data_IF_313192452408
#
_entry.id   IF_313192452408
#
_cell.length_a   1.000
_cell.length_b   1.000
_cell.length_c   1.000
_cell.angle_alpha   90.00
_cell.angle_beta   90.00
_cell.angle_gamma   90.00
#
_symmetry.space_group_name_H-M   'P 1'
#
loop_
_entity.id
_entity.type
_entity.pdbx_description
1 polymer ?
#
# COMPACT_ATOMS: atom_id res chain seq x y z
N UNK A 1 -20.78 -6.09 -15.84
CA UNK A 1 -19.71 -7.32 -15.23
C UNK A 1 -19.42 -6.90 -13.69
N UNK A 2 -19.50 -5.67 -13.43
CA UNK A 2 -18.44 -5.22 -12.05
C UNK A 2 -20.08 -5.49 -10.85
N UNK A 3 -20.78 -4.68 -11.64
CA UNK A 3 -22.14 -4.99 -10.77
C UNK A 3 -22.99 -6.13 -10.61
N UNK A 4 -22.51 -7.23 -11.24
CA UNK A 4 -23.22 -8.56 -10.87
C UNK A 4 -21.94 -9.09 -9.84
N UNK A 5 -20.70 -9.14 -10.03
CA UNK A 5 -19.84 -9.69 -9.25
C UNK A 5 -19.93 -8.89 -8.03
N UNK A 6 -20.79 -7.85 -7.67
CA UNK A 6 -20.67 -6.89 -6.46
C UNK A 6 -22.54 -8.01 -5.76
N UNK A 7 -23.13 -7.86 -6.86
CA UNK A 7 -24.71 -8.70 -6.76
C UNK A 7 -24.30 -9.89 -5.70
N UNK A 8 -23.63 -10.70 -6.50
CA UNK A 8 -23.24 -11.75 -6.06
C UNK A 8 -22.63 -12.12 -4.80
N UNK A 9 -21.97 -11.22 -4.71
CA UNK A 9 -20.57 -11.34 -3.33
C UNK A 9 -21.74 -10.24 -2.48
N UNK A 10 -22.81 -9.43 -2.58
CA UNK A 10 -23.73 -8.80 -1.48
C UNK A 10 -24.85 -10.48 -1.16
N UNK A 11 -25.51 -10.58 -2.49
CA UNK A 11 -26.42 -11.62 -1.69
C UNK A 11 -26.04 -13.48 -1.53
N UNK A 12 -24.99 -13.92 -1.49
CA UNK A 12 -24.01 -14.54 -0.54
C UNK A 12 -23.82 -14.70 0.59
N UNK A 13 -23.60 -13.08 0.71
CA UNK A 13 -23.63 -12.48 2.43
C UNK A 13 -24.48 -11.84 2.74
N UNK A 14 -25.79 -12.04 2.07
CA UNK A 14 -27.45 -11.17 2.74
C UNK A 14 -27.04 -10.13 3.52
N UNK A 15 -26.01 -9.51 2.66
CA UNK A 15 -26.05 -7.57 2.59
C UNK A 15 -25.07 -7.29 3.84
N UNK A 16 -24.07 -8.87 4.82
CA UNK A 16 -23.37 -8.53 5.45
C UNK A 16 -21.95 -8.27 4.78
N UNK A 17 -21.65 -7.07 4.29
CA UNK A 17 -20.66 -6.58 3.42
C UNK A 17 -20.43 -5.14 3.94
N UNK A 18 -18.89 -4.54 3.11
CA UNK A 18 -18.63 -3.12 3.20
C UNK A 18 -17.78 -3.27 2.18
N UNK A 19 -17.81 -1.88 1.62
CA UNK A 19 -16.66 -1.15 1.18
C UNK A 19 -15.47 -0.57 1.61
N UNK A 20 -14.26 -1.13 0.74
CA UNK A 20 -12.80 -0.81 1.96
C UNK A 20 -12.63 0.41 1.01
N UNK A 21 -12.69 1.62 1.57
CA UNK A 21 -12.63 2.77 0.93
C UNK A 21 -11.13 3.79 1.06
N UNK A 22 -10.38 4.00 0.36
CA UNK A 22 -9.04 4.47 0.96
C UNK A 22 -9.26 6.17 0.23
N UNK A 23 -10.09 6.48 -0.09
CA UNK A 23 -10.30 7.57 -0.54
C UNK A 23 -9.45 7.96 -1.56
N UNK A 24 -8.91 6.91 -2.19
CA UNK A 24 -8.33 7.20 -3.81
C UNK A 24 -9.12 7.00 -4.69
N UNK A 25 -9.37 7.18 -5.80
CA UNK A 25 -9.79 7.16 -7.14
C UNK A 25 -10.54 5.72 -7.37
N UNK A 26 -10.18 4.80 -7.49
CA UNK A 26 -10.06 3.29 -7.78
C UNK A 26 -11.32 3.11 -6.47
N UNK A 27 -11.32 3.28 -4.94
CA UNK A 27 -11.89 2.93 -4.17
C UNK A 27 -13.51 4.08 -4.33
N UNK A 28 -13.12 5.38 -4.66
CA UNK A 28 -14.12 6.13 -4.93
C UNK A 28 -14.50 5.57 -6.48
N UNK A 29 -14.25 5.23 -7.18
CA UNK A 29 -14.99 5.09 -8.11
C UNK A 29 -16.07 3.62 -7.69
N UNK A 30 -15.66 2.38 -7.23
CA UNK A 30 -16.13 1.31 -6.29
C UNK A 30 -17.31 1.33 -5.13
N UNK A 31 -17.27 2.76 -4.56
CA UNK A 31 -18.31 3.00 -3.94
C UNK A 31 -19.56 3.87 -4.50
N UNK A 32 -18.86 4.22 -5.34
CA UNK A 32 -20.28 5.05 -6.54
C UNK A 32 -20.95 4.13 -7.01
N UNK A 33 -20.59 2.85 -8.11
CA UNK A 33 -21.26 1.50 -8.65
C UNK A 33 -21.65 1.16 -7.25
N UNK A 34 -21.78 1.05 -6.11
CA UNK A 34 -22.28 0.10 -5.19
C UNK A 34 -23.63 0.96 -4.87
N UNK A 35 -23.39 2.44 -4.33
CA UNK A 35 -24.25 3.23 -3.86
C UNK A 35 -25.49 3.81 -5.03
N UNK A 36 -24.37 4.75 -5.78
CA UNK A 36 -25.01 5.48 -7.13
C UNK A 36 -25.52 4.71 -7.93
N UNK A 37 -24.82 3.50 -8.22
CA UNK A 37 -25.21 2.70 -10.47
C UNK A 37 -26.01 1.70 -9.48
N UNK A 38 -25.95 1.60 -8.35
CA UNK A 38 -26.64 0.11 -8.00
C UNK A 38 -27.75 0.48 -7.03
N UNK A 39 -27.73 1.50 -5.93
CA UNK A 39 -28.76 1.64 -5.21
C UNK A 39 -28.57 1.14 -4.36
N UNK A 40 -27.47 0.53 -3.82
CA UNK A 40 -27.43 -0.23 -2.29
C UNK A 40 -26.55 0.67 -1.51
N UNK A 41 -27.19 1.39 -1.22
CA UNK A 41 -26.98 2.64 0.20
C UNK A 41 -26.41 1.74 1.52
N UNK A 42 -26.87 0.45 2.11
CA UNK A 42 -27.00 -0.06 3.15
C UNK A 42 -25.05 -0.81 3.04
N UNK A 43 -24.43 -0.30 2.23
CA UNK A 43 -23.51 -1.03 2.62
C UNK A 43 -22.39 0.10 2.80
N UNK A 44 -21.71 0.08 3.98
CA UNK A 44 -20.67 0.87 4.68
C UNK A 44 -19.59 0.79 4.02
N UNK A 45 -19.13 2.47 4.06
CA UNK A 45 -17.89 3.03 3.75
C UNK A 45 -16.56 2.39 4.76
N UNK A 46 -15.69 1.73 4.68
CA UNK A 46 -14.83 1.68 6.03
C UNK A 46 -13.79 2.15 5.51
N UNK A 47 -12.76 3.33 5.96
CA UNK A 47 -11.64 4.02 5.99
C UNK A 47 -10.87 3.84 7.09
N UNK A 48 -9.29 3.26 6.37
CA UNK A 48 -8.38 3.27 7.65
C UNK A 48 -7.59 4.21 7.30
N UNK A 49 -7.58 5.12 9.03
CA UNK A 49 -6.87 6.59 8.92
C UNK A 49 -5.69 6.00 9.69
N UNK A 50 -4.60 5.73 8.84
CA UNK A 50 -3.28 5.37 8.97
C UNK A 50 -2.25 6.28 9.92
N UNK A 51 -2.78 7.58 9.29
CA UNK A 51 -2.03 9.08 9.55
C UNK A 51 -0.88 9.65 8.63
N UNK A 52 -1.09 8.42 7.52
CA UNK A 52 -0.11 8.06 6.42
C UNK A 52 -1.00 8.85 5.31
N UNK A 53 -1.92 9.26 5.36
CA UNK A 53 -2.74 9.58 3.77
C UNK A 53 -2.27 10.91 3.85
N UNK A 54 -2.37 11.64 2.52
CA UNK A 54 -2.23 12.89 2.24
C UNK A 54 -3.39 13.63 2.85
N UNK A 55 -3.49 14.98 3.24
CA UNK A 55 -4.20 15.72 3.84
C UNK A 55 -5.51 15.68 3.27
N UNK A 56 -5.35 15.96 1.86
CA UNK A 56 -6.11 15.81 0.94
C UNK A 56 -7.23 14.86 1.19
N UNK A 57 -6.47 14.02 0.69
CA UNK A 57 -7.50 12.36 1.19
C UNK A 57 -8.25 12.59 2.13
N UNK A 58 -7.60 12.96 3.43
CA UNK A 58 -8.39 12.52 4.57
C UNK A 58 -9.88 14.04 4.77
N UNK A 59 -9.17 14.83 3.94
CA UNK A 59 -10.59 16.15 3.96
C UNK A 59 -11.49 15.18 3.13
N UNK A 60 -11.06 14.77 1.82
CA UNK A 60 -12.26 13.81 0.83
C UNK A 60 -13.02 13.28 1.91
N UNK A 61 -12.21 12.35 2.53
CA UNK A 61 -13.56 10.89 2.97
C UNK A 61 -14.05 11.50 3.88
N UNK A 62 -13.60 12.71 4.73
CA UNK A 62 -14.59 13.38 5.59
C UNK A 62 -15.66 13.79 5.17
N UNK A 63 -15.81 14.13 3.82
CA UNK A 63 -17.14 15.09 3.25
C UNK A 63 -18.20 14.25 2.63
N UNK A 64 -16.86 13.12 2.21
CA UNK A 64 -18.18 11.60 1.87
C UNK A 64 -19.28 11.40 2.77
N UNK A 65 -19.22 11.45 3.96
CA UNK A 65 -19.99 11.32 4.81
C UNK A 65 -20.24 9.87 4.59
N UNK A 66 -21.04 9.12 6.05
CA UNK A 66 -21.09 8.20 6.21
C UNK A 66 -19.65 7.08 6.14
N UNK A 67 -18.60 7.46 6.14
CA UNK A 67 -17.79 6.58 6.49
C UNK A 67 -16.95 6.21 7.96
N UNK A 68 -17.37 5.01 8.13
CA UNK A 68 -16.35 4.21 8.79
C UNK A 68 -14.86 4.01 9.20
N UNK A 69 -14.75 4.96 10.22
CA UNK A 69 -13.28 5.59 10.45
C UNK A 69 -12.56 4.21 11.85
N UNK A 70 -11.31 3.49 11.11
CA UNK A 70 -11.07 2.36 11.70
C UNK A 70 -9.50 3.19 11.92
N UNK A 71 -9.00 2.71 13.14
CA UNK A 71 -7.39 3.05 13.44
C UNK A 71 -6.49 2.24 13.65
N UNK A 72 -5.32 2.10 13.36
CA UNK A 72 -4.19 0.87 13.66
C UNK A 72 -3.93 0.96 15.48
N UNK A 73 -3.28 0.11 15.82
CA UNK A 73 -3.22 0.69 17.38
C UNK A 73 -1.79 1.22 17.29
N UNK A 74 -0.63 1.28 16.27
CA UNK A 74 0.46 1.82 16.54
C UNK A 74 0.31 2.68 15.40
N UNK A 75 1.10 4.44 15.71
CA UNK A 75 1.26 4.97 14.30
C UNK A 75 2.36 4.54 13.68
N UNK A 76 2.75 5.52 12.58
CA UNK A 76 3.89 4.94 12.01
C UNK A 76 5.04 4.97 12.50
N UNK A 77 5.65 5.96 13.23
CA UNK A 77 6.57 6.13 14.12
C UNK A 77 6.94 4.83 14.89
N UNK A 78 6.24 4.30 15.78
CA UNK A 78 5.82 3.31 16.62
C UNK A 78 6.18 2.28 16.09
N UNK A 79 5.81 1.90 14.78
CA UNK A 79 6.11 0.52 13.91
C UNK A 79 7.44 1.16 13.78
N UNK A 80 8.29 1.88 13.20
CA UNK A 80 9.38 2.10 12.82
C UNK A 80 10.47 1.50 13.95
N UNK A 81 10.29 2.53 14.99
CA UNK A 81 11.23 2.15 16.38
C UNK A 81 10.62 0.09 16.58
N UNK A 82 9.70 0.14 16.54
CA UNK A 82 9.63 -1.55 17.18
C UNK A 82 9.99 -2.52 16.09
N UNK A 83 9.95 -2.14 14.77
CA UNK A 83 10.26 -3.23 13.75
C UNK A 83 11.02 -2.56 12.70
N UNK A 84 11.62 -1.52 12.43
CA UNK A 84 12.85 -1.06 11.65
C UNK A 84 11.71 -0.52 10.14
N UNK A 85 13.09 -0.10 9.15
CA UNK A 85 11.96 1.23 8.16
C UNK A 85 11.54 0.19 6.67
N UNK A 86 10.85 0.72 6.26
CA UNK A 86 10.06 0.03 5.00
C UNK A 86 10.92 0.15 4.10
N UNK A 87 11.81 -0.47 3.63
CA UNK A 87 12.70 -0.03 2.71
C UNK A 87 12.52 -1.51 1.33
N UNK A 88 12.85 -0.68 -0.12
CA UNK A 88 13.04 -1.18 -1.27
C UNK A 88 12.24 -1.98 -1.76
N UNK A 89 11.28 -2.75 -1.01
CA UNK A 89 10.62 -3.75 -1.01
C UNK A 89 10.14 -4.69 -0.04
N UNK A 90 8.55 -4.73 -0.03
CA UNK A 90 7.72 -5.77 1.22
C UNK A 90 8.55 -6.85 1.16
N UNK A 91 9.35 -7.72 0.22
CA UNK A 91 9.73 -8.81 0.37
C UNK A 91 11.44 -8.73 0.64
N UNK A 92 11.79 -7.87 -0.18
CA UNK A 92 13.09 -6.89 0.83
C UNK A 92 13.37 -7.54 1.86
N UNK A 93 12.64 -5.90 2.58
CA UNK A 93 12.47 -6.00 4.07
C UNK A 93 12.17 -6.87 4.66
N UNK A 94 11.39 -7.68 4.58
CA UNK A 94 11.15 -8.72 5.13
C UNK A 94 12.45 -10.12 5.29
N UNK A 95 12.74 -10.05 4.22
CA UNK A 95 13.74 -11.27 4.08
C UNK A 95 15.66 -10.59 4.39
N UNK A 96 15.65 -9.23 4.82
CA UNK A 96 16.39 -8.44 5.87
C UNK A 96 16.17 -9.16 7.41
N UNK A 97 15.07 -8.57 7.40
CA UNK A 97 14.72 -9.11 8.83
C UNK A 97 14.77 -10.25 9.06
N UNK A 98 14.60 -11.29 8.39
CA UNK A 98 14.63 -12.65 8.74
C UNK A 98 15.98 -13.11 8.86
N UNK A 99 16.72 -12.49 7.84
CA UNK A 99 18.30 -12.56 7.99
C UNK A 99 18.70 -12.38 9.25
N UNK A 100 18.46 -11.00 9.66
CA UNK A 100 19.59 -10.42 10.64
C UNK A 100 18.99 -11.28 11.89
N UNK A 101 17.94 -11.63 12.17
CA UNK A 101 17.78 -12.65 13.40
C UNK A 101 18.20 -13.77 12.86
N UNK A 102 18.18 -14.22 12.22
CA UNK A 102 18.58 -15.58 11.64
C UNK A 102 20.35 -15.96 11.96
N UNK A 103 21.16 -14.40 11.45
CA UNK A 103 22.38 -14.44 11.84
C UNK A 103 22.54 -13.96 13.78
N UNK A 104 21.66 -13.35 14.36
CA UNK A 104 21.20 -13.09 15.83
C UNK A 104 21.37 -14.48 16.71
N UNK A 105 20.76 -15.43 15.90
CA UNK A 105 20.36 -16.81 16.51
C UNK A 105 21.56 -17.81 16.30
N UNK A 106 22.80 -17.51 15.41
CA UNK A 106 23.46 -18.46 15.01
C UNK A 106 23.23 -19.73 13.67
N UNK A 107 21.84 -19.29 13.44
CA UNK A 107 21.52 -20.12 12.35
C UNK A 107 21.22 -19.84 10.50
N UNK A 108 21.90 -18.83 10.01
CA UNK A 108 22.02 -18.64 8.90
C UNK A 108 22.23 -19.30 7.74
N UNK A 109 23.27 -20.31 8.31
CA UNK A 109 23.36 -21.00 6.87
C UNK A 109 22.47 -21.94 6.77
N UNK A 110 21.54 -21.95 7.58
CA UNK A 110 20.23 -22.88 7.14
C UNK A 110 18.95 -22.31 7.00
N UNK A 111 19.21 -20.94 6.97
CA UNK A 111 18.15 -20.24 6.98
C UNK A 111 17.68 -19.28 5.25
N UNK A 112 16.46 -19.91 4.44
CA UNK A 112 16.14 -19.35 2.93
C UNK A 112 15.95 -17.86 2.68
N UNK A 113 15.83 -17.34 3.81
CA UNK A 113 15.66 -15.48 3.51
C UNK A 113 17.64 -15.20 3.74
N UNK A 114 18.20 -15.89 4.19
CA UNK A 114 19.29 -15.08 4.15
C UNK A 114 20.00 -15.82 2.87
N UNK A 115 19.83 -17.20 2.75
CA UNK A 115 20.49 -17.92 1.65
C UNK A 115 20.17 -16.74 -0.02
N UNK A 116 18.65 -16.39 0.24
CA UNK A 116 18.03 -15.83 -0.97
C UNK A 116 19.05 -14.40 -0.76
N UNK A 117 19.12 -13.93 0.14
CA UNK A 117 19.68 -12.51 0.25
C UNK A 117 21.12 -12.42 -0.17
N UNK A 118 21.98 -13.34 0.09
CA UNK A 118 23.39 -13.67 -0.03
C UNK A 118 23.28 -14.06 -1.09
N UNK A 119 22.58 -14.84 -2.38
CA UNK A 119 22.76 -15.06 -3.68
C UNK A 119 22.77 -16.83 -3.49
N UNK A 120 22.88 -17.37 -2.38
CA UNK A 120 22.81 -18.85 -2.39
C UNK A 120 21.85 -20.00 -2.16
N UNK A 121 20.98 -19.02 -2.86
CA UNK A 121 20.10 -20.39 -2.91
C UNK A 121 19.76 -21.24 -4.14
N UNK A 122 19.73 -22.23 -4.26
CA UNK A 122 19.56 -22.71 -5.56
C UNK A 122 17.82 -23.42 -5.64
N UNK A 123 17.47 -23.67 -6.87
CA UNK A 123 16.00 -24.28 -7.37
C UNK A 123 16.17 -25.47 -6.91
N UNK A 124 14.96 -26.14 -7.44
CA UNK A 124 14.87 -27.63 -7.69
C UNK A 124 15.81 -28.69 -8.46
N UNK A 125 16.70 -28.18 -9.24
CA UNK A 125 17.47 -28.62 -10.10
C UNK A 125 19.02 -28.49 -10.24
N UNK A 126 18.95 -27.36 -8.93
CA UNK A 126 20.36 -26.86 -8.72
C UNK A 126 21.07 -25.95 -9.23
N UNK A 127 20.17 -24.68 -10.20
CA UNK A 127 20.94 -23.73 -10.10
C UNK A 127 20.16 -22.62 -9.69
N UNK A 128 21.07 -21.50 -9.59
CA UNK A 128 20.99 -20.41 -8.60
C UNK A 128 19.40 -19.75 -9.34
N UNK A 129 18.83 -19.47 -7.52
CA UNK A 129 17.06 -19.24 -7.21
C UNK A 129 17.16 -17.85 -8.07
N UNK A 130 16.25 -17.86 -9.09
CA UNK A 130 15.44 -16.17 -9.74
C UNK A 130 15.17 -15.62 -8.33
N UNK A 131 14.69 -15.98 -7.38
CA UNK A 131 14.30 -15.31 -6.23
C UNK A 131 15.78 -14.38 -5.16
N UNK A 132 16.65 -14.84 -5.91
CA UNK A 132 18.11 -14.72 -5.01
C UNK A 132 17.92 -12.89 -5.18
N UNK A 133 18.52 -12.12 -4.08
CA UNK A 133 18.62 -10.53 -4.25
C UNK A 133 19.61 -10.09 -3.74
N UNK A 134 20.95 -10.67 -3.96
CA UNK A 134 21.93 -10.31 -3.53
C UNK A 134 22.82 -8.42 -3.66
N UNK A 135 22.20 -8.40 -4.29
CA UNK A 135 22.16 -6.89 -4.57
C UNK A 135 21.82 -6.07 -3.63
N UNK A 136 20.93 -6.72 -2.42
CA UNK A 136 20.19 -5.88 -1.52
C UNK A 136 21.26 -6.28 -0.01
N UNK A 137 22.30 -7.31 -0.28
CA UNK A 137 22.63 -8.03 0.73
C UNK A 137 23.65 -7.02 1.73
N UNK A 138 23.97 -5.89 1.09
CA UNK A 138 24.72 -4.37 1.91
C UNK A 138 23.67 -4.18 3.06
N UNK A 139 21.81 -4.67 3.08
CA UNK A 139 21.27 -4.09 3.67
C UNK A 139 21.64 -5.25 5.51
N UNK A 140 21.83 -6.25 5.65
CA UNK A 140 22.61 -6.38 6.38
C UNK A 140 23.71 -6.03 7.81
N UNK A 141 24.33 -5.13 7.11
CA UNK A 141 25.27 -4.34 7.47
C UNK A 141 24.22 -2.59 8.03
N UNK A 142 23.19 -2.52 7.44
CA UNK A 142 22.66 -1.12 8.02
C UNK A 142 23.05 -0.90 9.37
N UNK A 143 22.98 0.49 9.93
CA UNK A 143 22.42 1.03 10.97
C UNK A 143 21.40 0.89 11.88
N UNK A 144 20.17 0.56 10.92
CA UNK A 144 18.90 0.49 11.26
C UNK A 144 17.90 -0.68 10.86
N UNK A 145 17.03 -1.39 11.46
CA UNK A 145 16.27 -2.22 11.20
C UNK A 145 15.24 -2.20 9.86
N UNK A 146 15.52 -3.24 9.16
CA UNK A 146 14.40 -3.53 8.12
C UNK A 146 13.14 -4.26 8.03
N UNK A 147 11.52 -3.52 7.81
CA UNK A 147 10.59 -4.46 8.28
C UNK A 147 9.11 -4.17 6.86
N UNK A 148 8.78 -5.12 6.54
CA UNK A 148 7.57 -4.85 5.86
C UNK A 148 6.54 -4.97 6.93
N UNK A 149 6.53 -4.90 7.90
CA UNK A 149 5.52 -5.29 8.95
C UNK A 149 4.53 -4.08 9.08
N UNK A 150 4.67 -2.68 8.75
CA UNK A 150 4.25 -1.56 8.74
C UNK A 150 2.50 -1.87 8.14
N UNK A 151 2.88 -2.41 6.55
CA UNK A 151 1.30 -2.68 6.20
C UNK A 151 0.46 -3.61 6.67
N UNK A 152 0.63 -4.44 7.30
CA UNK A 152 -0.06 -5.41 8.16
C UNK A 152 -0.11 -4.67 9.92
N UNK A 153 0.05 -4.14 10.42
CA UNK A 153 0.13 -2.99 11.45
C UNK A 153 -0.89 -2.11 10.94
N UNK A 154 -0.48 -1.42 10.08
CA UNK A 154 -0.98 -0.34 9.91
C UNK A 154 -2.64 -0.11 9.20
N UNK A 155 -2.35 -1.14 8.13
CA UNK A 155 -3.67 -1.59 7.25
C UNK A 155 -4.44 -2.88 7.40
N UNK A 156 -3.67 -3.85 7.58
CA UNK A 156 -4.15 -5.55 7.42
C UNK A 156 -4.98 -5.54 9.09
N UNK A 157 -4.32 -5.43 9.70
CA UNK A 157 -5.16 -5.58 11.16
C UNK A 157 -5.95 -4.68 11.66
N UNK A 158 -5.64 -3.32 11.73
CA UNK A 158 -7.58 -3.04 12.04
C UNK A 158 -8.68 -3.14 10.88
N UNK A 159 -8.62 -3.89 9.72
CA UNK A 159 -9.45 -3.87 8.86
C UNK A 159 -10.28 -5.66 9.17
N UNK A 160 -9.00 -6.75 9.51
CA UNK A 160 -9.23 -7.50 10.62
C UNK A 160 -10.10 -7.83 11.50
N UNK A 161 -9.69 -6.50 12.28
CA UNK A 161 -10.34 -6.87 13.40
C UNK A 161 -12.18 -5.83 13.56
N UNK A 162 -12.11 -5.21 12.39
CA UNK A 162 -13.49 -4.92 12.07
C UNK A 162 -14.23 -5.20 11.18
N UNK A 163 -13.27 -6.84 10.22
CA UNK A 163 -14.02 -7.90 9.74
C UNK A 163 -14.96 -8.77 11.34
N UNK A 164 -14.04 -9.00 11.76
CA UNK A 164 -14.27 -10.11 12.98
C UNK A 164 -15.69 -9.40 14.05
N UNK A 165 -15.28 -8.07 14.14
CA UNK A 165 -16.43 -6.67 15.29
C UNK A 165 -17.78 -7.13 14.60
N UNK A 166 -17.49 -6.89 13.14
CA UNK A 166 -18.78 -6.57 12.26
C UNK A 166 -19.67 -7.61 12.02
N UNK A 167 -18.85 -8.84 11.68
CA UNK A 167 -18.90 -10.14 10.19
C UNK A 167 -18.98 -9.75 9.07
N UNK A 168 -18.46 -8.62 8.61
CA UNK A 168 -19.10 -7.89 7.45
C UNK A 168 -17.63 -8.21 6.73
N UNK A 169 -17.83 -8.87 5.07
CA UNK A 169 -16.76 -9.03 4.20
C UNK A 169 -16.90 -7.94 3.19
N UNK A 170 -15.33 -7.84 3.10
CA UNK A 170 -14.59 -7.43 2.37
C UNK A 170 -15.22 -7.28 0.26
N UNK A 171 -15.46 -5.72 0.68
CA UNK A 171 -15.70 -5.52 -1.46
C UNK A 171 -14.09 -4.71 -1.48
N UNK A 172 -13.21 -4.69 -2.65
CA UNK A 172 -12.34 -3.99 -2.63
C UNK A 172 -12.01 -3.55 -4.20
N UNK A 173 -11.37 -2.35 -4.80
CA UNK A 173 -11.21 -1.50 -5.84
C UNK A 173 -9.92 -2.16 -6.15
N UNK A 174 -9.71 -3.78 -6.14
CA UNK A 174 -8.20 -4.02 -6.58
C UNK A 174 -8.60 -4.28 -8.06
N UNK A 175 -7.36 -3.69 -8.47
CA UNK A 175 -7.23 -4.32 -10.01
C UNK A 175 -6.32 -4.91 -10.67
N UNK A 176 -5.92 -5.83 -11.50
CA UNK A 176 -5.30 -6.46 -11.87
C UNK A 176 -4.03 -6.33 -12.14
N UNK A 177 -4.04 -5.18 -13.50
CA UNK A 177 -3.34 -4.28 -14.14
C UNK A 177 -2.33 -3.86 -13.16
N UNK A 178 -2.58 -3.76 -12.04
CA UNK A 178 -1.78 -2.73 -11.03
C UNK A 178 -0.13 -3.60 -10.52
N UNK A 179 -0.20 -4.74 -10.74
CA UNK A 179 0.85 -5.92 -10.65
C UNK A 179 0.54 -6.97 -10.83
N UNK A 180 2.40 -8.03 -11.27
CA UNK A 180 2.33 -9.35 -12.11
C UNK A 180 1.21 -10.36 -10.28
N UNK A 181 1.77 -10.06 -9.27
CA UNK A 181 1.13 -11.29 -8.52
C UNK A 181 -0.71 -10.69 -8.38
N UNK A 182 -0.98 -9.56 -8.48
CA UNK A 182 -2.64 -8.85 -8.66
C UNK A 182 -2.61 -9.97 -9.62
N UNK A 183 -2.46 -9.83 -10.75
CA UNK A 183 -2.94 -10.60 -11.96
C UNK A 183 -2.70 -12.24 -11.75
N UNK A 184 -2.01 -12.56 -11.29
CA UNK A 184 -1.82 -14.32 -10.70
C UNK A 184 -2.59 -14.69 -10.25
N UNK A 185 -2.63 -13.76 -8.64
CA UNK A 185 -3.86 -14.21 -8.01
C UNK A 185 -5.58 -13.64 -8.61
N UNK A 186 -5.40 -13.03 -9.54
CA UNK A 186 -6.93 -13.02 -10.29
C UNK A 186 -6.79 -14.56 -11.33
N UNK A 187 -6.41 -14.35 -12.15
CA UNK A 187 -6.31 -15.79 -12.86
C UNK A 187 -6.46 -17.00 -11.98
N UNK A 188 -6.10 -16.87 -11.01
CA UNK A 188 -6.28 -18.08 -10.12
C UNK A 188 -7.61 -18.34 -9.48
N UNK A 189 -8.31 -17.19 -8.49
CA UNK A 189 -8.86 -16.93 -8.09
C UNK A 189 -10.10 -16.03 -8.21
N UNK A 190 -9.97 -15.62 -9.50
CA UNK A 190 -11.33 -14.73 -10.08
C UNK A 190 -11.50 -13.61 -9.34
N UNK A 191 -12.26 -12.90 -9.41
CA UNK A 191 -12.31 -12.02 -8.65
C UNK A 191 -13.33 -11.93 -7.28
N UNK A 192 -14.83 -12.85 -7.16
CA UNK A 192 -15.54 -13.33 -5.93
C UNK A 192 -14.32 -14.79 -5.39
N UNK A 193 -14.06 -14.44 -4.31
CA UNK A 193 -13.39 -15.44 -3.24
C UNK A 193 -13.72 -15.81 -2.05
N UNK A 194 -14.48 -16.67 -2.16
CA UNK A 194 -15.89 -17.28 -1.06
C UNK A 194 -15.04 -17.96 -0.31
N UNK A 195 -14.86 -19.17 -0.71
CA UNK A 195 -13.96 -20.31 -0.15
C UNK A 195 -12.75 -20.24 0.31
N UNK A 196 -12.64 -19.02 1.31
CA UNK A 196 -11.11 -18.73 1.60
C UNK A 196 -11.10 -18.30 3.18
N UNK A 197 -9.85 -18.83 4.24
CA UNK A 197 -9.52 -18.12 5.04
C UNK A 197 -10.25 -16.73 5.53
N UNK A 198 -9.82 -16.00 4.45
CA UNK A 198 -10.87 -14.23 4.70
C UNK A 198 -11.10 -14.05 2.93
N UNK A 199 -12.95 -14.66 2.82
CA UNK A 199 -13.00 -14.05 1.86
C UNK A 199 -13.12 -12.80 1.41
N UNK A 200 -12.96 -12.60 0.43
CA UNK A 200 -12.58 -11.02 -0.78
C UNK A 200 -13.71 -10.96 -1.89
N UNK A 201 -14.14 -10.00 -1.95
CA UNK A 201 -14.56 -9.98 -3.39
C UNK A 201 -14.06 -8.44 -3.92
N UNK A 202 -13.21 -8.33 -5.10
CA UNK A 202 -12.17 -7.94 -6.43
C UNK A 202 -13.08 -7.29 -7.28
N UNK A 203 -14.60 -6.80 -8.04
CA UNK A 203 -15.31 -6.75 -8.52
C UNK A 203 -14.47 -5.85 -9.73
N UNK A 204 -13.92 -5.00 -9.20
CA UNK A 204 -12.94 -4.40 -10.41
C UNK A 204 -11.66 -4.96 -11.05
N UNK A 205 -11.28 -6.46 -10.78
CA UNK A 205 -9.96 -6.72 -10.95
C UNK A 205 -9.88 -6.70 -12.46
N UNK A 206 -10.71 -6.68 -13.91
CA UNK A 206 -10.61 -6.34 -14.65
C UNK A 206 -10.37 -5.17 -15.22
N UNK A 207 -10.26 -4.18 -14.43
CA UNK A 207 -10.28 -2.68 -15.25
C UNK A 207 -8.90 -2.31 -14.74
N UNK A 208 -8.38 -1.32 -15.98
CA UNK A 208 -7.43 -0.47 -16.02
C UNK A 208 -7.91 0.48 -15.64
N UNK A 209 -6.38 1.35 -15.46
CA UNK A 209 -6.42 3.00 -14.84
C UNK A 209 -7.37 3.87 -15.61
N UNK A 210 -7.33 3.71 -16.84
CA UNK A 210 -8.00 4.28 -18.30
C UNK A 210 -9.40 4.13 -17.78
N UNK A 211 -10.06 2.65 -17.25
CA UNK A 211 -11.50 3.01 -17.13
C UNK A 211 -11.79 3.10 -15.97
N UNK A 212 -11.17 3.51 -14.81
CA UNK A 212 -11.30 4.44 -13.48
C UNK A 212 -11.71 5.80 -13.87
N UNK A 213 -10.32 6.42 -14.50
CA UNK A 213 -10.08 7.84 -14.79
C UNK A 213 -11.36 8.29 -16.02
N UNK A 214 -11.46 7.31 -16.70
CA UNK A 214 -12.98 7.45 -17.87
C UNK A 214 -14.11 7.41 -17.11
N UNK A 215 -14.40 6.70 -16.31
CA UNK A 215 -15.66 6.30 -15.35
C UNK A 215 -15.90 7.71 -14.44
N UNK A 216 -14.35 8.28 -13.83
CA UNK A 216 -14.98 9.73 -13.17
C UNK A 216 -15.14 10.66 -13.79
N UNK A 217 -14.60 10.37 -14.74
CA UNK A 217 -14.90 11.61 -16.13
C UNK A 217 -16.51 12.40 -16.87
N UNK A 218 -16.70 10.74 -17.46
CA UNK A 218 -18.31 10.65 -18.07
C UNK A 218 -19.19 10.39 -16.59
N UNK A 219 -18.71 10.10 -15.59
CA UNK A 219 -20.08 9.90 -14.55
C UNK A 219 -20.23 11.68 -14.22
N UNK A 220 -18.75 12.45 -13.75
CA UNK A 220 -18.85 13.52 -13.29
C UNK A 220 -18.92 13.30 -11.55
N UNK A 221 -18.30 11.99 -11.31
CA UNK A 221 -18.33 11.49 -9.80
C UNK A 221 -17.41 12.17 -9.31
N UNK A 222 -17.27 13.07 -7.97
CA UNK A 222 -16.73 13.68 -6.75
C UNK A 222 -15.37 12.90 -6.41
N UNK A 223 -14.51 13.25 -6.56
CA UNK A 223 -13.43 12.65 -5.82
C UNK A 223 -12.51 13.32 -5.93
N UNK A 224 -11.09 13.31 -4.58
CA UNK A 224 -10.51 14.10 -4.02
C UNK A 224 -8.74 15.11 -5.13
N UNK A 225 -10.02 15.36 -5.88
CA UNK A 225 -9.29 16.72 -7.07
C UNK A 225 -8.08 17.37 -6.51
N UNK A 226 -8.19 17.91 -5.38
CA UNK A 226 -7.07 18.77 -4.57
C UNK A 226 -5.86 17.94 -4.94
N UNK A 227 -5.43 16.64 -4.79
CA UNK A 227 -4.08 15.86 -4.65
C UNK A 227 -4.22 15.05 -6.11
N UNK A 228 -5.65 14.49 -6.73
CA UNK A 228 -5.06 14.46 -8.09
C UNK A 228 -4.85 14.76 -9.32
N UNK A 229 -5.76 16.16 -9.01
CA UNK A 229 -5.77 17.62 -10.40
C UNK A 229 -7.20 17.00 -10.77
N UNK A 230 -6.98 17.99 -12.17
CA UNK A 230 -7.87 17.82 -13.41
C UNK A 230 -8.24 16.27 -13.91
N UNK A 231 -9.05 15.13 -14.18
CA UNK A 231 -8.62 14.56 -15.51
C UNK A 231 -8.61 14.85 -16.54
N UNK A 232 -8.10 15.06 -17.28
CA UNK A 232 -7.88 15.50 -19.13
C UNK A 232 -7.20 14.71 -20.10
N UNK A 233 -7.68 14.72 -21.18
CA UNK A 233 -7.37 13.74 -22.44
C UNK A 233 -6.52 14.17 -23.05
N UNK A 234 -5.05 13.43 -23.58
CA UNK A 234 -3.98 13.76 -24.29
C UNK A 234 -4.68 13.30 -25.90
N UNK A 235 -4.05 13.73 -26.74
CA UNK A 235 -4.46 13.71 -28.48
C UNK A 235 -4.08 12.48 -28.72
N UNK A 236 -3.89 11.28 -28.12
CA UNK A 236 -4.96 9.84 -28.35
C UNK A 236 -5.97 9.50 -27.86
N UNK A 237 -6.40 10.74 -27.04
CA UNK A 237 -7.99 10.24 -25.88
C UNK A 237 -7.53 9.48 -24.69
N UNK A 238 -6.30 9.52 -24.47
CA UNK A 238 -6.22 8.86 -23.57
C UNK A 238 -5.81 9.69 -21.84
N UNK A 239 -6.87 9.20 -21.20
CA UNK A 239 -6.89 9.83 -19.32
C UNK A 239 -5.75 9.99 -18.64
N UNK A 240 -5.50 11.30 -18.12
CA UNK A 240 -4.56 11.26 -17.24
C UNK A 240 -5.30 12.73 -16.17
N UNK A 241 -4.39 12.32 -14.73
CA UNK A 241 -4.54 13.32 -13.96
C UNK A 241 -3.45 14.55 -13.98
N UNK A 242 -3.56 15.76 -14.05
CA UNK A 242 -2.87 16.90 -14.10
C UNK A 242 -1.90 16.61 -12.59
N UNK A 243 -2.11 16.13 -11.80
CA UNK A 243 -1.01 15.90 -10.23
C UNK A 243 -0.65 14.62 -10.29
N UNK A 244 -1.07 14.17 -9.29
CA UNK A 244 -0.53 12.56 -8.33
C UNK A 244 -1.25 11.80 -9.36
N UNK A 245 -1.21 10.50 -10.45
CA UNK A 245 -1.80 9.52 -10.77
C UNK A 245 -1.76 8.90 -9.57
N UNK A 246 -0.94 8.56 -8.52
CA UNK A 246 -1.28 7.71 -7.72
C UNK A 246 -1.42 8.50 -6.30
N UNK A 247 -1.90 7.80 -5.02
CA UNK A 247 -1.83 8.37 -3.73
C UNK A 247 -1.42 7.35 -2.84
N UNK A 248 -0.49 7.25 -2.26
CA UNK A 248 0.11 5.65 -1.75
C UNK A 248 0.05 6.14 0.43
N UNK A 249 0.58 5.38 0.89
CA UNK A 249 1.27 6.11 2.68
C UNK A 249 2.32 7.31 1.74
N UNK A 250 1.83 8.55 2.31
CA UNK A 250 3.06 9.32 2.22
C UNK A 250 4.54 9.32 2.45
N UNK A 251 4.65 8.48 3.50
CA UNK A 251 6.30 8.06 3.90
C UNK A 251 6.97 6.72 3.70
N UNK A 252 6.18 6.63 2.34
CA UNK A 252 6.43 5.02 1.68
C UNK A 252 7.82 4.76 1.29
N UNK A 253 8.67 4.05 1.42
CA UNK A 253 10.30 3.86 0.59
C UNK A 253 9.73 2.66 -0.15
N UNK A 254 9.06 2.16 0.08
CA UNK A 254 8.64 0.45 -0.93
C UNK A 254 8.62 1.07 -2.83
N UNK A 255 9.70 0.74 -3.14
CA UNK A 255 9.80 0.81 -4.33
C UNK A 255 10.46 2.28 -5.15
N UNK A 256 10.70 3.41 -4.17
CA UNK A 256 10.91 4.66 -4.29
C UNK A 256 12.36 4.18 -5.22
N UNK A 257 13.15 3.89 -5.33
CA UNK A 257 14.26 3.46 -6.36
C UNK A 257 14.05 3.03 -7.75
N UNK A 258 12.63 2.87 -7.27
CA UNK A 258 12.24 2.56 -9.30
C UNK A 258 11.97 3.88 -10.30
N UNK A 259 11.63 4.98 -9.03
CA UNK A 259 10.74 5.89 -9.58
C UNK A 259 12.06 6.71 -10.54
N UNK A 260 11.52 7.58 -11.50
CA UNK A 260 11.63 8.79 -12.31
C UNK A 260 11.82 9.97 -11.42
N UNK A 261 12.94 10.72 -10.78
CA UNK A 261 12.74 12.07 -10.98
C UNK A 261 11.67 13.42 -11.57
N UNK A 262 11.00 13.92 -10.96
CA UNK A 262 11.31 13.54 -9.40
C UNK A 262 10.28 12.90 -9.18
N UNK A 263 10.82 12.01 -7.78
CA UNK A 263 10.38 11.11 -7.07
C UNK A 263 9.56 11.53 -6.43
N UNK A 264 8.58 10.32 -5.36
CA UNK A 264 8.01 10.84 -4.53
C UNK A 264 8.18 11.61 -2.99
N UNK A 265 9.34 11.64 -3.07
CA UNK A 265 9.95 12.37 -2.18
C UNK A 265 10.25 14.03 -2.56
N UNK A 266 10.84 13.98 -3.64
CA UNK A 266 10.90 15.45 -4.39
C UNK A 266 9.64 15.91 -4.37
N UNK A 267 8.77 15.48 -4.91
CA UNK A 267 7.34 16.08 -5.16
C UNK A 267 6.73 16.50 -3.81
N UNK A 268 7.26 15.58 -2.74
CA UNK A 268 6.65 16.18 -1.52
C UNK A 268 7.19 17.07 -0.80
N UNK A 269 8.43 17.27 -1.29
CA UNK A 269 9.22 18.53 -0.76
C UNK A 269 8.70 19.49 -1.30
N UNK A 270 7.94 19.61 -2.33
CA UNK A 270 7.63 20.99 -3.34
C UNK A 270 6.17 20.73 -2.52
N UNK A 271 5.09 19.85 -2.47
CA UNK A 271 3.83 19.72 -2.27
C UNK A 271 3.14 19.90 -0.56
N UNK A 272 4.57 19.52 -0.04
CA UNK A 272 3.77 19.13 1.48
C UNK A 272 5.35 19.22 2.28
N UNK A 273 5.59 21.03 1.73
CA UNK A 273 7.45 20.87 2.47
C UNK A 273 7.32 20.36 4.53
N UNK A 274 5.81 20.91 5.06
CA UNK A 274 6.10 20.15 6.38
C UNK A 274 6.42 18.87 6.99
N UNK A 275 5.21 18.10 5.76
CA UNK A 275 5.16 16.54 6.47
C UNK A 275 6.94 15.65 5.30
N UNK A 276 6.97 16.24 4.37
CA UNK A 276 8.49 15.98 4.15
C UNK A 276 9.80 16.54 5.33
N UNK A 277 9.67 17.55 5.21
CA UNK A 277 10.91 17.70 7.03
C UNK A 277 10.35 16.65 7.77
N UNK A 278 9.48 16.53 8.13
CA UNK A 278 9.42 15.95 9.46
C UNK A 278 9.41 13.98 8.94
N UNK A 279 9.50 13.61 7.68
CA UNK A 279 9.64 12.01 7.24
C UNK A 279 11.21 12.33 6.89
N UNK A 280 12.00 13.67 6.81
CA UNK A 280 13.57 13.05 6.21
C UNK A 280 14.24 13.35 7.09
N UNK A 281 13.99 14.63 8.20
CA UNK A 281 14.61 14.65 9.21
C UNK A 281 14.60 13.50 10.68
N UNK A 282 16.13 13.65 11.34
CA UNK A 282 16.04 13.50 12.93
C UNK A 282 16.70 12.11 12.25
N UNK A 283 16.74 10.69 12.90
CA UNK A 283 16.94 9.91 13.15
C UNK A 283 18.48 9.41 13.27
N UNK A 284 18.80 9.72 14.65
CA UNK A 284 20.17 9.45 15.03
C UNK A 284 20.14 9.20 16.59
N UNK A 285 20.20 8.02 17.26
CA UNK A 285 20.18 8.25 18.37
C UNK A 285 21.94 8.11 19.01
N UNK A 286 22.02 7.97 20.23
CA UNK A 286 23.70 8.22 20.83
C UNK A 286 24.06 7.02 21.23
N UNK A 287 23.46 5.21 20.38
CA UNK A 287 24.42 4.33 20.06
C UNK A 287 24.71 4.32 18.73
N UNK A 288 24.42 5.28 17.97
CA UNK A 288 24.29 4.81 16.28
C UNK A 288 23.25 4.15 15.28
N UNK A 289 22.22 3.77 16.06
CA UNK A 289 21.25 3.42 15.64
C UNK A 289 20.20 4.31 15.44
N UNK A 290 19.91 3.84 13.64
CA UNK A 290 18.99 4.82 13.13
C UNK A 290 17.51 4.40 13.49
N UNK A 291 16.53 5.35 14.17
CA UNK A 291 15.40 5.50 14.46
C UNK A 291 14.92 7.18 14.60
N UNK A 292 13.95 6.86 14.31
CA UNK A 292 12.77 8.11 14.60
C UNK A 292 13.39 9.35 16.15
N UNK A 293 13.33 10.47 15.79
CA UNK A 293 14.08 11.18 16.97
C UNK A 293 12.64 12.54 17.20
N UNK A 294 13.09 13.40 17.99
CA UNK A 294 12.41 14.70 18.26
C UNK A 294 12.57 15.51 17.25
N UNK A 295 13.16 15.66 15.80
CA UNK A 295 13.41 16.02 14.88
C UNK A 295 12.58 15.67 13.84
N UNK A 296 12.13 14.23 13.65
CA UNK A 296 11.60 13.53 12.83
C UNK A 296 11.54 11.90 12.39
N UNK A 297 11.02 11.55 11.48
CA UNK A 297 11.34 10.23 11.37
C UNK A 297 12.53 9.57 10.76
N UNK A 298 14.00 10.59 10.23
CA UNK A 298 14.99 9.78 9.74
C UNK A 298 15.00 9.28 8.67
N UNK A 299 13.95 9.08 7.70
CA UNK A 299 14.49 8.71 6.21
C UNK A 299 15.10 9.19 5.32
N UNK A 300 15.57 10.70 5.91
CA UNK A 300 16.57 10.76 4.91
C UNK A 300 17.97 10.28 4.78
N UNK A 301 17.97 9.40 6.21
CA UNK A 301 19.89 8.94 6.24
C UNK A 301 19.53 7.65 5.66
N UNK A 302 18.23 6.87 6.06
CA UNK A 302 17.54 5.64 5.22
C UNK A 302 17.73 5.71 3.41
N UNK A 303 17.29 6.80 2.78
CA UNK A 303 17.26 6.74 1.44
C UNK A 303 18.87 7.67 0.77
N UNK A 304 19.55 8.16 1.71
CA UNK A 304 20.83 8.03 1.65
C UNK A 304 21.44 6.73 1.64
N UNK A 305 20.79 6.11 2.41
CA UNK A 305 22.03 4.47 2.34
C UNK A 305 21.62 4.00 1.42
N UNK A 306 20.39 3.35 1.05
CA UNK A 306 19.77 2.78 -0.29
C UNK A 306 19.87 3.88 -1.82
N UNK A 307 20.64 5.10 -1.49
CA UNK A 307 20.95 5.43 -2.84
C UNK A 307 19.71 5.95 -3.73
N UNK A 308 18.74 6.34 -2.50
CA UNK A 308 17.60 7.29 -3.35
C UNK A 308 17.87 8.98 -3.15
N UNK A 309 17.82 9.22 -4.38
CA UNK A 309 17.77 10.66 -4.53
C UNK A 309 16.67 11.32 -3.87
N UNK A 310 16.64 12.74 -2.91
CA UNK A 310 15.34 13.19 -2.60
C UNK A 310 15.47 14.41 -2.11
N UNK A 311 16.20 14.87 -2.27
CA UNK A 311 16.89 16.23 -2.44
C UNK A 311 16.03 17.07 -3.41
#
# INVERSE_FOLDING_TARGET
MTENRIRDWYNHYDGEVYCSFSGGKDSTVLLDIIQNTMGVYDVPAVFVDTGLEYPEIKAFVKNVGDVTIVRPKMNFRQVIEKYGYPVISKEVSRRVQYAKKAIAEGREENHGDYKKLCGLAVDKNGQKSPYNCEKWKFLLNAPFNCSSECCTIMKKNPMKKYEKESGKKPIVATMASESRLRKEKWLISGCNTFDSERPISRPMSFWTEQDVLEYIYTHKISYANEIYGDICTDKSGKYYTTKAQRTGCVFCMFGCHLEKEPNRFQRLAESHPKLYQYCINGGTDESGVWLPDGKGLGLGKVLDYIGVDYK
#
